data_IF_050811776066
#
_entry.id   IF_050811776066
#
_cell.length_a   1.000
_cell.length_b   1.000
_cell.length_c   1.000
_cell.angle_alpha   90.00
_cell.angle_beta   90.00
_cell.angle_gamma   90.00
#
_symmetry.space_group_name_H-M   'P 1'
#
loop_
_entity.id
_entity.type
_entity.pdbx_description
1 polymer ?
#
# COMPACT_ATOMS: atom_id res chain seq x y z
N UNK A 1 25.58 -14.59 12.12
CA UNK A 1 24.31 -14.20 13.00
C UNK A 1 24.44 -12.97 13.64
N UNK A 2 25.36 -12.12 13.52
CA UNK A 2 25.89 -10.83 13.75
C UNK A 2 24.78 -9.56 12.78
N UNK A 3 25.33 -9.88 11.44
CA UNK A 3 25.29 -9.47 10.27
C UNK A 3 23.11 -9.14 10.30
N UNK A 4 22.38 -10.38 10.64
CA UNK A 4 21.00 -10.80 10.41
C UNK A 4 20.44 -9.44 11.72
N UNK A 5 21.09 -10.02 12.62
CA UNK A 5 20.52 -9.20 13.89
C UNK A 5 20.42 -7.66 13.79
N UNK A 6 21.44 -7.43 13.01
CA UNK A 6 21.66 -5.58 12.81
C UNK A 6 20.95 -5.13 11.94
N UNK A 7 20.51 -5.82 10.74
CA UNK A 7 19.89 -5.19 9.76
C UNK A 7 18.43 -5.62 10.25
N UNK A 8 17.84 -6.90 11.13
CA UNK A 8 16.18 -6.35 10.97
C UNK A 8 16.55 -6.14 12.44
N UNK A 9 16.44 -6.09 13.22
CA UNK A 9 16.43 -5.62 15.23
C UNK A 9 15.01 -4.30 15.12
N UNK A 10 15.74 -3.12 13.97
CA UNK A 10 15.37 -2.05 13.37
C UNK A 10 13.82 -2.26 12.75
N UNK A 11 13.39 -3.41 12.10
CA UNK A 11 12.07 -3.63 11.71
C UNK A 11 11.87 -4.33 12.57
N UNK A 12 11.47 -4.94 13.13
CA UNK A 12 11.11 -6.25 14.72
C UNK A 12 10.82 -5.21 15.36
N UNK A 13 11.44 -4.03 15.85
CA UNK A 13 11.05 -2.97 16.75
C UNK A 13 10.39 -2.32 15.91
N UNK A 14 9.92 -1.65 15.15
CA UNK A 14 9.06 -0.56 14.16
C UNK A 14 7.88 -2.00 14.30
N UNK A 15 8.09 -3.23 13.92
CA UNK A 15 6.59 -3.42 13.97
C UNK A 15 6.21 -4.01 15.26
N UNK A 16 6.57 -4.09 16.12
CA UNK A 16 6.46 -4.30 17.51
C UNK A 16 5.76 -3.00 18.01
N UNK A 17 6.28 -2.21 18.02
CA UNK A 17 5.62 -0.87 18.20
C UNK A 17 4.11 -0.63 17.08
N UNK A 18 4.42 -0.98 15.79
CA UNK A 18 3.22 -0.77 15.21
C UNK A 18 1.77 -1.79 16.04
N UNK A 19 2.23 -2.47 16.35
CA UNK A 19 1.16 -3.66 17.10
C UNK A 19 0.83 -3.17 18.40
N UNK A 20 1.73 -2.59 18.98
CA UNK A 20 1.43 -1.88 20.07
C UNK A 20 0.47 -0.72 20.48
N UNK A 21 0.64 0.10 19.40
CA UNK A 21 -0.08 1.53 18.49
C UNK A 21 -1.22 0.40 18.74
N UNK A 22 -1.55 -0.74 17.52
CA UNK A 22 -2.74 -0.99 17.23
C UNK A 22 -3.62 -1.88 17.91
N UNK A 23 -3.40 -1.87 19.37
CA UNK A 23 -3.67 -3.01 20.86
C UNK A 23 -3.88 -1.34 21.08
N UNK A 24 -3.07 -0.51 21.13
CA UNK A 24 -3.38 0.73 22.19
C UNK A 24 -5.10 1.38 21.94
N UNK A 25 -4.72 1.35 20.13
CA UNK A 25 -5.75 2.31 19.50
C UNK A 25 -7.54 1.16 19.59
N UNK A 26 -7.77 -0.16 19.58
CA UNK A 26 -8.32 -1.08 19.87
C UNK A 26 -8.84 -0.80 20.75
N UNK A 27 -8.23 -0.80 21.88
CA UNK A 27 -8.81 -0.69 23.34
C UNK A 27 -9.65 0.79 23.83
N UNK A 28 -8.72 1.36 23.18
CA UNK A 28 -9.00 3.11 23.39
C UNK A 28 -10.65 3.61 22.80
N UNK A 29 -10.34 2.63 21.90
CA UNK A 29 -11.83 2.76 20.97
C UNK A 29 -13.13 2.09 21.26
N UNK A 30 -12.80 0.69 21.66
CA UNK A 30 -13.74 -0.28 21.69
C UNK A 30 -13.73 -0.66 23.20
N UNK A 31 -12.75 -0.85 24.17
CA UNK A 31 -13.01 -0.80 25.60
C UNK A 31 -13.14 -2.40 25.76
N UNK A 32 -13.17 -3.08 24.93
CA UNK A 32 -14.01 -4.58 24.69
C UNK A 32 -12.16 -5.51 24.09
N UNK A 33 -11.60 -6.27 25.04
CA UNK A 33 -10.81 -7.21 24.25
C UNK A 33 -11.06 -7.86 23.11
N UNK A 34 -12.30 -8.18 22.81
CA UNK A 34 -13.01 -9.30 22.25
C UNK A 34 -12.87 -8.23 20.62
N UNK A 35 -12.78 -7.31 20.92
CA UNK A 35 -13.21 -6.37 19.91
C UNK A 35 -11.62 -5.76 19.47
N UNK A 36 -10.52 -5.62 20.74
CA UNK A 36 -9.09 -5.25 20.30
C UNK A 36 -8.57 -6.64 19.58
N UNK A 37 -8.80 -7.79 20.19
CA UNK A 37 -8.36 -8.95 19.49
C UNK A 37 -8.62 -8.80 17.78
N UNK A 38 -9.98 -8.63 17.79
CA UNK A 38 -10.50 -8.48 15.95
C UNK A 38 -9.61 -7.58 15.44
N UNK A 39 -9.12 -6.29 15.95
CA UNK A 39 -8.33 -5.49 15.10
C UNK A 39 -7.11 -6.47 14.86
N UNK A 40 -6.47 -6.61 15.95
CA UNK A 40 -4.61 -7.14 15.76
C UNK A 40 -5.43 -8.60 14.66
N UNK A 41 -6.01 -8.64 14.89
CA UNK A 41 -6.08 -10.03 13.74
C UNK A 41 -6.45 -9.59 11.97
N UNK A 42 -7.41 -8.65 11.99
CA UNK A 42 -7.13 -7.74 10.66
C UNK A 42 -5.51 -7.35 10.24
N UNK A 43 -4.94 -6.91 11.10
CA UNK A 43 -3.70 -6.31 10.92
C UNK A 43 -2.90 -7.15 10.82
N UNK A 44 -2.86 -8.33 11.34
CA UNK A 44 -2.05 -9.52 11.53
C UNK A 44 -2.18 -10.11 9.69
N UNK A 45 -3.30 -10.32 9.40
CA UNK A 45 -4.11 -10.19 8.02
C UNK A 45 -3.88 -9.58 6.84
N UNK A 46 -3.88 -8.21 7.29
CA UNK A 46 -3.17 -7.48 6.06
C UNK A 46 -1.64 -7.10 5.92
N UNK A 47 -0.84 -7.12 7.22
CA UNK A 47 0.46 -7.31 7.67
C UNK A 47 1.10 -8.51 6.43
N UNK A 48 0.23 -10.00 7.00
CA UNK A 48 0.57 -11.09 5.91
C UNK A 48 0.69 -10.76 4.31
N UNK A 49 -0.61 -10.00 3.85
CA UNK A 49 -1.15 -9.46 2.51
C UNK A 49 0.35 -8.46 1.96
N UNK A 50 0.51 -7.50 2.67
CA UNK A 50 1.28 -6.56 1.98
C UNK A 50 3.08 -6.99 2.09
N UNK A 51 3.10 -8.28 3.01
CA UNK A 51 4.59 -8.75 2.63
C UNK A 51 4.50 -9.58 1.65
N UNK A 52 3.64 -9.94 1.13
CA UNK A 52 3.37 -11.04 -0.07
C UNK A 52 3.19 -10.47 -1.76
N UNK A 53 2.60 -9.01 -1.30
CA UNK A 53 2.31 -8.49 -2.63
C UNK A 53 4.08 -7.67 -2.86
N UNK A 54 4.43 -7.09 -1.64
CA UNK A 54 5.75 -6.54 -1.69
C UNK A 54 6.78 -7.78 -1.92
N UNK A 55 6.91 -8.88 -1.74
CA UNK A 55 7.76 -9.60 -1.90
C UNK A 55 7.22 -9.96 -3.75
N UNK A 56 6.46 -10.09 -4.36
CA UNK A 56 6.21 -10.25 -5.15
C UNK A 56 7.07 -8.47 -6.76
N UNK A 57 6.46 -7.61 -6.11
CA UNK A 57 6.88 -6.02 -6.25
C UNK A 57 8.59 -6.38 -5.92
N UNK A 58 8.98 -6.88 -5.50
CA UNK A 58 10.56 -6.77 -5.81
C UNK A 58 11.35 -7.83 -5.90
N UNK A 59 10.72 -9.14 -6.33
CA UNK A 59 11.44 -9.86 -7.47
C UNK A 59 11.07 -8.93 -9.33
N UNK A 60 10.17 -8.74 -9.29
CA UNK A 60 9.74 -7.69 -10.79
C UNK A 60 11.13 -6.96 -10.69
N UNK A 61 11.22 -6.20 -10.02
CA UNK A 61 12.20 -4.85 -9.77
C UNK A 61 13.64 -5.23 -9.80
N UNK A 62 13.57 -6.08 -9.26
CA UNK A 62 15.21 -7.62 -9.36
C UNK A 62 15.19 -7.69 -10.73
N UNK A 63 14.29 -8.25 -11.32
CA UNK A 63 14.17 -8.24 -12.45
C UNK A 63 14.45 -6.77 -13.64
N UNK A 64 14.13 -6.12 -13.67
CA UNK A 64 14.31 -5.06 -14.46
C UNK A 64 15.24 -4.45 -13.87
N UNK A 65 15.70 -4.37 -12.48
CA UNK A 65 16.88 -3.38 -12.35
C UNK A 65 18.45 -4.02 -12.97
N UNK A 66 18.62 -5.58 -13.16
CA UNK A 66 19.12 -6.66 -14.04
C UNK A 66 20.15 -5.84 -15.21
N UNK A 67 19.31 -5.41 -15.83
CA UNK A 67 19.22 -5.02 -16.93
C UNK A 67 19.38 -3.79 -17.59
N UNK A 68 19.26 -2.66 -16.25
CA UNK A 68 19.15 -1.00 -16.28
C UNK A 68 20.68 -0.68 -16.27
N UNK A 69 20.97 0.11 -16.76
CA UNK A 69 22.58 1.04 -16.44
C UNK A 69 22.91 1.78 -14.96
N UNK A 70 23.65 1.47 -14.29
CA UNK A 70 24.04 1.64 -12.91
C UNK A 70 23.50 3.34 -12.10
N UNK A 71 23.65 4.35 -13.11
CA UNK A 71 22.87 5.40 -12.68
C UNK A 71 21.64 5.35 -13.05
N UNK A 72 20.88 4.84 -13.68
CA UNK A 72 19.34 4.54 -13.29
C UNK A 72 19.13 3.69 -12.66
N UNK A 73 19.87 2.55 -12.31
CA UNK A 73 19.33 1.67 -10.98
C UNK A 73 19.66 2.43 -9.76
N UNK A 74 20.64 3.17 -9.64
CA UNK A 74 20.21 4.07 -8.18
C UNK A 74 19.51 5.16 -8.12
N UNK A 75 19.06 5.53 -9.23
CA UNK A 75 17.85 6.41 -9.05
C UNK A 75 16.74 5.95 -9.01
N UNK A 76 16.15 4.40 -9.78
CA UNK A 76 15.01 3.74 -9.56
C UNK A 76 14.94 3.63 -7.97
N UNK A 77 16.23 2.73 -7.54
CA UNK A 77 16.52 2.17 -6.34
C UNK A 77 15.67 3.65 -4.59
N UNK A 78 15.97 4.61 -5.40
CA UNK A 78 15.86 5.81 -4.57
C UNK A 78 14.43 6.26 -4.77
N UNK A 79 14.23 7.14 -5.83
CA UNK A 79 13.13 7.93 -5.93
C UNK A 79 11.94 7.09 -7.02
N UNK A 80 12.65 6.07 -7.86
CA UNK A 80 11.24 4.84 -8.11
C UNK A 80 10.40 4.31 -6.97
N UNK A 81 11.42 3.66 -6.22
CA UNK A 81 10.09 3.24 -4.97
C UNK A 81 9.80 4.19 -4.10
N UNK A 82 10.31 5.49 -4.22
CA UNK A 82 9.87 6.56 -3.21
C UNK A 82 8.41 6.89 -3.59
N UNK A 83 8.12 7.04 -5.10
CA UNK A 83 7.63 7.51 -5.74
C UNK A 83 6.47 6.43 -5.70
N UNK A 84 6.31 5.17 -6.02
CA UNK A 84 6.20 3.83 -6.21
C UNK A 84 5.12 3.55 -5.11
N UNK A 85 5.55 3.77 -3.55
CA UNK A 85 5.34 3.33 -2.36
C UNK A 85 4.68 4.61 -1.54
N UNK A 86 4.66 5.78 -2.08
CA UNK A 86 3.80 6.81 -1.42
C UNK A 86 2.73 7.20 -2.81
N UNK A 87 3.25 7.24 -3.59
CA UNK A 87 2.63 7.51 -4.97
C UNK A 87 1.26 6.81 -5.15
N UNK A 88 1.39 5.33 -4.84
CA UNK A 88 0.52 4.11 -4.88
C UNK A 88 -0.51 3.97 -3.73
N UNK A 89 0.08 4.19 -2.43
CA UNK A 89 -0.49 3.76 -1.36
C UNK A 89 -1.21 5.38 -0.72
N UNK A 90 -0.69 6.15 -1.25
CA UNK A 90 -1.25 7.68 -0.85
C UNK A 90 -2.11 8.65 -1.67
N UNK A 91 -1.06 8.71 -2.61
CA UNK A 91 -1.57 9.53 -3.73
C UNK A 91 -2.94 9.15 -4.69
N UNK A 92 -2.77 7.99 -4.63
CA UNK A 92 -3.64 7.28 -5.99
C UNK A 92 -5.21 7.01 -5.11
N UNK A 93 -5.18 6.79 -3.63
CA UNK A 93 -6.54 6.38 -2.99
C UNK A 93 -7.24 7.50 -3.16
N UNK A 94 -6.33 8.66 -2.82
CA UNK A 94 -7.06 10.13 -2.84
C UNK A 94 -7.13 10.75 -3.63
N UNK A 95 -7.00 10.66 -4.61
CA UNK A 95 -7.05 10.98 -6.36
C UNK A 95 -8.41 10.15 -6.92
N UNK A 96 -8.57 8.89 -6.35
CA UNK A 96 -9.71 7.75 -7.16
C UNK A 96 -11.10 8.56 -6.39
N UNK A 97 -10.68 9.11 -4.89
CA UNK A 97 -11.90 9.24 -4.16
C UNK A 97 -12.17 10.78 -4.38
N UNK A 98 -10.80 11.73 -4.49
CA UNK A 98 -11.60 13.02 -5.03
C UNK A 98 -12.22 13.37 -6.62
N UNK A 99 -11.97 12.24 -7.04
CA UNK A 99 -12.53 11.68 -9.08
C UNK A 99 -14.11 11.50 -8.81
N UNK A 100 -13.57 10.40 -7.82
CA UNK A 100 -14.94 9.72 -7.75
C UNK A 100 -16.33 10.70 -7.28
N UNK A 101 -15.97 11.35 -5.84
CA UNK A 101 -16.75 12.18 -5.02
C UNK A 101 -16.87 13.21 -5.40
N UNK A 102 -16.40 13.70 -6.81
CA UNK A 102 -15.90 15.06 -7.26
C UNK A 102 -15.40 16.45 -6.31
N UNK A 103 -14.85 15.97 -5.46
CA UNK A 103 -14.18 17.01 -4.35
C UNK A 103 -12.51 17.48 -4.44
N UNK A 104 -12.05 17.67 -4.04
CA UNK A 104 -10.94 18.49 -4.34
C UNK A 104 -9.74 17.50 -3.50
N UNK A 105 -8.68 17.36 -3.79
CA UNK A 105 -7.59 16.45 -3.03
C UNK A 105 -7.57 16.36 -1.62
N UNK A 106 -7.60 18.01 -1.04
CA UNK A 106 -7.63 18.38 0.39
C UNK A 106 -8.98 17.80 0.72
N UNK A 107 -9.97 17.86 0.39
CA UNK A 107 -11.21 17.89 1.00
C UNK A 107 -11.76 16.14 0.96
N UNK A 108 -10.73 15.54 -0.42
CA UNK A 108 -10.70 14.12 0.33
C UNK A 108 -9.85 13.35 1.43
N UNK A 109 -8.72 14.23 1.53
CA UNK A 109 -7.90 14.02 2.61
C UNK A 109 -8.75 13.77 3.73
N UNK A 110 -9.54 15.48 4.19
CA UNK A 110 -10.33 15.45 5.25
C UNK A 110 -11.53 14.35 5.18
N UNK A 111 -12.08 14.08 3.86
CA UNK A 111 -12.70 12.94 4.24
C UNK A 111 -12.30 11.83 4.89
N UNK A 112 -11.87 11.20 4.64
CA UNK A 112 -10.48 9.89 5.05
C UNK A 112 -10.75 9.84 6.74
N UNK A 113 -10.26 11.14 7.21
CA UNK A 113 -9.80 11.52 8.88
C UNK A 113 -11.41 11.76 9.50
N UNK A 114 -12.31 12.48 8.76
CA UNK A 114 -13.20 12.67 10.09
C UNK A 114 -14.51 11.94 9.41
N UNK A 115 -14.51 11.29 8.08
CA UNK A 115 -15.81 10.59 7.72
C UNK A 115 -15.39 9.29 7.11
N UNK A 116 -15.03 8.31 7.85
CA UNK A 116 -14.05 7.46 7.10
C UNK A 116 -15.10 6.59 6.47
N UNK A 117 -16.51 6.43 6.81
CA UNK A 117 -17.62 5.61 6.54
C UNK A 117 -18.17 6.17 5.36
N UNK A 118 -18.06 7.55 5.15
CA UNK A 118 -18.03 8.13 3.69
C UNK A 118 -16.97 7.67 3.05
N UNK A 119 -15.73 8.07 3.43
CA UNK A 119 -14.99 7.64 2.57
C UNK A 119 -14.65 6.16 1.90
N UNK A 120 -15.52 5.36 2.91
CA UNK A 120 -15.56 3.95 2.16
C UNK A 120 -16.53 3.34 1.32
N UNK A 121 -17.98 4.31 1.41
CA UNK A 121 -18.75 4.51 -0.03
C UNK A 121 -18.41 4.36 -1.12
N UNK A 122 -17.84 5.83 -0.74
CA UNK A 122 -17.02 6.37 -2.28
C UNK A 122 -16.28 4.97 -2.66
N UNK A 123 -15.35 4.53 -2.13
CA UNK A 123 -14.30 3.66 -2.78
C UNK A 123 -15.00 2.45 -2.87
N UNK A 124 -15.91 1.88 -2.53
CA UNK A 124 -16.72 0.55 -2.76
C UNK A 124 -17.71 0.91 -3.95
N UNK A 125 -18.32 1.98 -4.17
CA UNK A 125 -18.91 2.59 -5.26
C UNK A 125 -17.98 2.60 -6.69
N UNK A 126 -17.12 3.52 -6.04
CA UNK A 126 -16.28 3.08 -7.49
C UNK A 126 -15.84 1.82 -7.73
N UNK A 127 -15.47 0.90 -7.14
CA UNK A 127 -14.77 -0.10 -6.67
C UNK A 127 -14.37 -0.81 -8.41
N UNK A 128 -16.08 -0.91 -9.40
CA UNK A 128 -16.37 -1.27 -10.20
C UNK A 128 -15.14 -0.73 -11.51
N UNK A 129 -15.68 0.57 -11.61
CA UNK A 129 -14.46 1.93 -12.64
C UNK A 129 -13.12 1.39 -12.54
N UNK A 130 -12.49 1.48 -10.90
CA UNK A 130 -11.00 1.23 -10.96
C UNK A 130 -10.74 -0.49 -11.21
N UNK A 131 -11.33 -1.17 -10.66
CA UNK A 131 -11.27 -3.00 -11.29
C UNK A 131 -11.06 -2.93 -12.71
N UNK A 132 -11.82 -2.10 -13.50
CA UNK A 132 -11.97 -2.19 -14.78
C UNK A 132 -11.09 -1.39 -15.61
N UNK A 133 -10.92 -0.50 -14.85
CA UNK A 133 -9.16 0.57 -15.47
C UNK A 133 -8.16 -0.34 -15.06
N UNK A 134 -8.18 -1.12 -14.26
CA UNK A 134 -6.42 -1.98 -13.96
C UNK A 134 -6.72 -3.03 -15.07
N UNK A 135 -7.91 -3.94 -14.85
CA UNK A 135 -7.93 -5.16 -15.80
C UNK A 135 -7.27 -4.61 -17.10
N UNK A 136 -8.01 -3.55 -18.03
CA UNK A 136 -7.44 -2.72 -19.08
C UNK A 136 -6.46 -2.30 -19.35
N UNK A 137 -5.69 -1.59 -17.92
CA UNK A 137 -4.31 -1.64 -18.21
C UNK A 137 -3.69 -2.50 -17.71
N UNK A 138 -3.98 -3.50 -17.55
CA UNK A 138 -3.16 -5.15 -17.69
C UNK A 138 -3.12 -5.55 -18.87
N UNK A 139 -4.36 -5.86 -19.22
CA UNK A 139 -4.25 -6.37 -20.93
C UNK A 139 -3.87 -5.40 -21.96
N UNK A 140 -3.44 -4.34 -21.66
CA UNK A 140 -2.93 -3.11 -22.75
C UNK A 140 -1.41 -3.77 -22.63
N UNK A 141 -1.03 -3.91 -21.64
CA UNK A 141 0.60 -3.96 -21.15
C UNK A 141 0.77 -5.37 -21.24
N UNK A 142 -0.09 -6.60 -21.40
CA UNK A 142 0.01 -7.93 -21.60
C UNK A 142 0.42 -7.63 -23.47
N UNK A 143 -0.90 -6.81 -24.23
CA UNK A 143 -0.38 -7.08 -25.35
C UNK A 143 0.91 -6.22 -25.85
N UNK A 144 1.44 -5.13 -25.36
CA UNK A 144 2.33 -4.45 -26.13
C UNK A 144 3.52 -5.27 -25.47
N UNK A 145 3.86 -5.91 -24.03
CA UNK A 145 5.06 -6.93 -24.12
C UNK A 145 5.09 -7.77 -25.16
N UNK A 146 3.90 -8.84 -25.78
CA UNK A 146 3.56 -9.58 -26.49
C UNK A 146 4.17 -9.22 -28.03
N UNK A 147 3.91 -7.78 -28.13
CA UNK A 147 4.34 -7.21 -30.21
C UNK A 147 5.59 -6.50 -29.65
N UNK A 148 6.57 -6.53 -28.56
CA UNK A 148 8.13 -6.34 -28.99
C UNK A 148 8.85 -7.28 -28.74
N UNK A 149 8.52 -8.41 -29.21
CA UNK A 149 9.12 -10.14 -29.14
C UNK A 149 9.29 -10.48 -30.24
#
# INVERSE_FOLDING_TARGET
>A
METIRNYYTFSFGFTAVCFALAAWYGWSSTGSITATLGILWIVVVLSILEVSLSFDNAVVNATVLRDMDPVWQQRFLTIGILIAVFGMRIVFPIAIVAIAARVGPLEAVSLSLNNPAEYERIVSEAHIGIAGFGGAFLALADVAARTVQ
#
